data_IF_010253848458
#
_entry.id   IF_010253848458
#
_cell.length_a   1.000
_cell.length_b   1.000
_cell.length_c   1.000
_cell.angle_alpha   90.00
_cell.angle_beta   90.00
_cell.angle_gamma   90.00
#
_symmetry.space_group_name_H-M   'P 1'
#
loop_
_entity.id
_entity.type
_entity.pdbx_description
1 polymer ?
#
# COMPACT_ATOMS: atom_id res chain seq x y z
N UNK A 1 -11.13 -47.45 77.55
CA UNK A 1 -9.78 -47.08 76.83
C UNK A 1 -9.94 -47.39 75.26
N UNK A 2 -10.58 -46.09 74.80
CA UNK A 2 -11.21 -46.03 73.18
C UNK A 2 -9.45 -45.35 72.27
N UNK A 3 -9.70 -46.24 71.64
CA UNK A 3 -8.56 -45.30 70.28
C UNK A 3 -9.09 -44.72 69.31
N UNK A 4 -8.60 -43.18 69.46
CA UNK A 4 -8.99 -42.55 68.03
C UNK A 4 -8.50 -43.18 66.68
N UNK A 5 -9.48 -43.38 65.51
CA UNK A 5 -9.47 -43.74 64.57
C UNK A 5 -9.02 -42.43 63.88
N UNK A 6 -7.60 -42.39 63.01
CA UNK A 6 -7.12 -41.41 62.42
C UNK A 6 -7.53 -41.68 60.91
N UNK A 7 -8.63 -40.74 61.02
CA UNK A 7 -8.68 -40.07 59.67
C UNK A 7 -7.49 -40.21 58.72
N UNK A 8 -7.48 -40.50 57.47
CA UNK A 8 -6.47 -40.32 56.64
C UNK A 8 -6.87 -39.55 55.74
N UNK A 9 -6.18 -38.05 55.51
CA UNK A 9 -6.28 -36.85 54.97
C UNK A 9 -5.74 -37.22 53.33
N UNK A 10 -6.43 -37.79 52.59
CA UNK A 10 -6.25 -38.09 50.66
C UNK A 10 -5.55 -36.48 50.51
N UNK A 11 -4.50 -36.42 50.11
CA UNK A 11 -3.78 -35.29 49.25
C UNK A 11 -4.67 -34.50 47.92
N UNK A 12 -5.17 -33.67 48.11
CA UNK A 12 -6.25 -32.32 46.84
C UNK A 12 -5.12 -32.84 45.70
N UNK A 13 -5.60 -33.16 44.60
CA UNK A 13 -4.59 -33.03 43.40
C UNK A 13 -3.89 -31.42 43.18
N UNK A 14 -3.08 -31.29 42.48
CA UNK A 14 -2.20 -30.40 42.41
C UNK A 14 -2.50 -29.65 41.33
N UNK A 15 -2.70 -28.36 41.19
CA UNK A 15 -3.75 -27.07 40.78
C UNK A 15 -3.68 -27.02 39.72
N UNK A 16 -3.50 -27.64 38.16
CA UNK A 16 -3.12 -27.80 37.23
C UNK A 16 -3.22 -25.79 36.78
N UNK A 17 -1.86 -25.34 36.74
CA UNK A 17 -1.88 -24.03 36.47
C UNK A 17 -1.79 -24.34 34.82
N UNK A 18 -2.76 -23.50 34.47
CA UNK A 18 -3.12 -23.16 33.37
C UNK A 18 -1.75 -22.32 32.36
N UNK A 19 -1.08 -23.02 31.46
CA UNK A 19 -0.06 -22.43 30.97
C UNK A 19 -0.49 -21.34 30.40
N UNK A 20 0.56 -20.12 30.51
CA UNK A 20 0.35 -18.46 30.17
C UNK A 20 0.80 -18.75 28.51
N UNK A 21 1.45 -19.46 27.81
CA UNK A 21 2.03 -19.73 26.45
C UNK A 21 0.57 -19.74 25.94
N UNK A 22 -0.74 -20.20 25.88
CA UNK A 22 -2.29 -20.61 25.51
C UNK A 22 -2.65 -18.81 25.27
N UNK A 23 -2.39 -18.00 26.58
CA UNK A 23 -2.97 -16.41 26.66
C UNK A 23 -2.04 -15.77 25.13
N UNK A 24 -0.74 -15.86 25.12
CA UNK A 24 0.05 -15.48 24.33
C UNK A 24 -0.29 -15.40 22.67
N UNK A 25 -0.32 -17.17 22.56
CA UNK A 25 -1.26 -17.78 20.96
C UNK A 25 -2.22 -17.34 20.90
N UNK A 26 -3.10 -16.83 21.78
CA UNK A 26 -4.59 -16.23 21.62
C UNK A 26 -4.45 -14.56 21.04
N UNK A 27 -3.59 -14.31 21.90
CA UNK A 27 -3.25 -12.40 21.26
C UNK A 27 -2.48 -12.28 20.46
N UNK A 28 -1.50 -13.52 20.20
CA UNK A 28 -0.75 -13.03 19.02
C UNK A 28 -2.15 -13.99 17.85
N UNK A 29 -2.57 -14.30 17.26
CA UNK A 29 -4.06 -14.47 16.66
C UNK A 29 -4.80 -14.09 16.02
N UNK A 30 -5.61 -13.22 17.54
CA UNK A 30 -6.03 -11.97 17.45
C UNK A 30 -5.95 -10.66 16.72
N UNK A 31 -4.19 -10.63 16.98
CA UNK A 31 -3.43 -9.37 16.67
C UNK A 31 -3.12 -9.46 14.89
N UNK A 32 -2.72 -10.99 14.52
CA UNK A 32 -2.12 -11.23 13.14
C UNK A 32 -3.70 -11.37 12.21
N UNK A 33 -5.52 -11.57 12.95
CA UNK A 33 -6.76 -11.72 11.90
C UNK A 33 -7.14 -10.02 12.12
N UNK A 34 -6.95 -9.28 13.16
CA UNK A 34 -6.75 -7.71 13.28
C UNK A 34 -6.07 -7.05 12.03
N UNK A 35 -4.85 -7.47 11.77
CA UNK A 35 -3.76 -6.54 11.07
C UNK A 35 -4.07 -7.13 9.73
N UNK A 36 -4.59 -8.36 9.00
CA UNK A 36 -5.09 -8.57 7.89
C UNK A 36 -5.87 -8.06 7.58
N UNK A 37 -7.11 -7.97 8.17
CA UNK A 37 -8.20 -7.04 8.05
C UNK A 37 -7.73 -5.25 7.71
N UNK A 38 -7.22 -4.62 8.68
CA UNK A 38 -6.54 -3.50 8.51
C UNK A 38 -5.90 -3.22 7.02
N UNK A 39 -4.57 -4.49 6.71
CA UNK A 39 -4.23 -4.30 5.58
C UNK A 39 -4.72 -4.67 4.10
N UNK A 40 -6.21 -5.19 4.55
CA UNK A 40 -6.64 -5.58 3.04
C UNK A 40 -7.88 -4.10 2.81
N UNK A 41 -8.12 -3.91 3.68
CA UNK A 41 -9.16 -2.61 3.77
C UNK A 41 -8.08 -1.37 3.27
N UNK A 42 -7.03 -1.20 3.84
CA UNK A 42 -6.24 -0.17 3.29
C UNK A 42 -5.32 -0.36 1.99
N UNK A 43 -5.02 -1.26 1.58
CA UNK A 43 -4.45 -1.61 0.17
C UNK A 43 -5.34 -0.52 -0.78
N UNK A 44 -4.43 0.04 -1.29
CA UNK A 44 -5.15 0.90 -3.14
C UNK A 44 -5.68 -0.06 -3.38
N UNK A 45 -6.40 0.38 -4.36
CA UNK A 45 -7.84 -0.12 -5.10
C UNK A 45 -6.74 0.47 -6.95
N UNK A 46 -7.52 -0.02 -7.68
CA UNK A 46 -6.81 0.06 -9.10
C UNK A 46 -6.60 1.64 -9.86
N UNK A 47 -8.06 2.44 -9.18
CA UNK A 47 -7.91 4.05 -9.18
C UNK A 47 -7.21 4.53 -8.71
N UNK A 48 -6.40 4.47 -7.43
CA UNK A 48 -5.54 4.79 -6.93
C UNK A 48 -4.42 4.95 -7.16
N UNK A 49 -3.92 3.57 -7.76
CA UNK A 49 -2.56 3.00 -8.73
C UNK A 49 -2.87 3.92 -10.15
N UNK A 50 -3.94 4.02 -10.41
CA UNK A 50 -3.81 5.00 -11.88
C UNK A 50 -3.97 6.23 -11.84
N UNK A 51 -4.33 7.28 -11.03
CA UNK A 51 -3.70 8.20 -10.57
C UNK A 51 -2.62 8.54 -10.29
N UNK A 52 -1.83 7.49 -9.07
CA UNK A 52 -0.44 8.00 -8.58
C UNK A 52 0.44 8.08 -9.74
N UNK A 53 -0.09 6.10 -10.93
CA UNK A 53 1.20 6.26 -11.69
C UNK A 53 1.15 7.01 -12.66
N UNK A 54 -0.32 8.00 -13.37
CA UNK A 54 -0.47 8.96 -14.12
C UNK A 54 -0.08 10.27 -13.53
N UNK A 55 0.14 11.13 -12.28
CA UNK A 55 0.80 11.63 -11.63
C UNK A 55 2.31 11.69 -11.69
N UNK A 56 3.14 10.10 -11.54
CA UNK A 56 4.08 9.95 -11.75
C UNK A 56 4.91 10.21 -13.29
N UNK A 57 4.22 9.84 -14.18
CA UNK A 57 4.44 10.40 -15.30
C UNK A 57 4.46 11.48 -15.84
N UNK A 58 3.34 12.64 -15.39
CA UNK A 58 3.22 13.89 -15.46
C UNK A 58 4.67 14.42 -15.19
N UNK A 59 4.88 14.05 -13.23
CA UNK A 59 6.10 14.66 -12.60
C UNK A 59 7.71 14.52 -13.38
N UNK A 60 7.37 13.41 -14.22
CA UNK A 60 8.90 13.19 -14.99
C UNK A 60 8.22 14.06 -16.44
N UNK A 61 7.89 14.14 -16.89
CA UNK A 61 7.45 15.53 -18.27
C UNK A 61 7.30 16.97 -17.30
N UNK A 62 7.28 17.46 -16.38
CA UNK A 62 6.83 18.30 -16.37
C UNK A 62 8.61 18.86 -15.65
N UNK A 63 9.22 18.36 -15.25
CA UNK A 63 10.58 18.17 -14.43
C UNK A 63 11.51 18.52 -15.81
N UNK A 64 11.26 17.61 -17.62
CA UNK A 64 11.77 18.10 -18.29
C UNK A 64 11.50 18.68 -19.15
N UNK A 65 9.95 19.44 -19.14
CA UNK A 65 9.94 20.36 -20.30
C UNK A 65 9.59 21.30 -19.58
N UNK A 66 8.86 21.40 -18.87
CA UNK A 66 8.17 22.51 -17.91
C UNK A 66 9.26 23.61 -17.28
N UNK A 67 10.60 23.44 -16.90
CA UNK A 67 11.67 23.75 -16.37
C UNK A 67 11.76 25.13 -17.05
N UNK A 68 11.30 26.22 -16.42
CA UNK A 68 12.10 27.83 -17.15
C UNK A 68 13.09 27.67 -17.80
N UNK A 69 13.53 28.17 -18.85
CA UNK A 69 14.40 28.34 -19.42
C UNK A 69 15.70 30.28 -18.83
N UNK A 70 16.56 29.73 -18.80
CA UNK A 70 17.05 31.28 -18.82
C UNK A 70 16.79 32.20 -19.56
N UNK A 71 16.65 31.98 -20.96
CA UNK A 71 15.51 33.00 -21.65
C UNK A 71 14.74 33.34 -21.00
N UNK A 72 13.66 32.86 -21.20
CA UNK A 72 11.88 32.92 -20.79
C UNK A 72 11.92 33.99 -18.91
N UNK A 73 13.27 33.52 -18.58
CA UNK A 73 12.96 34.27 -16.99
C UNK A 73 14.26 35.40 -17.41
N UNK A 74 14.97 35.30 -18.20
CA UNK A 74 15.32 36.78 -18.64
C UNK A 74 14.05 37.98 -19.02
N UNK A 75 13.12 37.55 -19.70
CA UNK A 75 11.84 38.34 -20.56
C UNK A 75 10.64 38.43 -19.53
N UNK A 76 11.10 37.83 -17.60
CA UNK A 76 9.74 37.73 -16.68
C UNK A 76 8.92 37.30 -17.49
N UNK A 77 8.95 36.05 -17.91
CA UNK A 77 7.57 34.93 -18.80
C UNK A 77 7.77 33.90 -17.98
N UNK A 78 8.77 33.56 -17.38
CA UNK A 78 8.98 32.19 -16.75
C UNK A 78 7.69 31.56 -15.83
N UNK A 79 7.29 32.33 -15.37
CA UNK A 79 6.19 32.26 -14.26
C UNK A 79 4.79 31.85 -15.29
N UNK A 80 4.90 32.70 -16.54
CA UNK A 80 3.47 32.10 -17.33
C UNK A 80 3.82 30.70 -18.44
N UNK A 81 5.08 30.59 -18.77
CA UNK A 81 5.84 29.39 -19.62
C UNK A 81 5.14 28.22 -18.45
N UNK A 82 5.46 28.47 -17.19
CA UNK A 82 5.48 27.37 -16.13
C UNK A 82 4.04 27.14 -16.04
N UNK A 83 3.29 27.92 -15.75
CA UNK A 83 1.53 27.86 -15.35
C UNK A 83 0.96 27.55 -16.69
N UNK A 84 1.24 27.46 -18.05
CA UNK A 84 0.85 27.36 -19.43
C UNK A 84 1.31 25.82 -19.65
N UNK A 85 2.47 25.01 -19.20
CA UNK A 85 2.93 24.32 -19.05
C UNK A 85 2.22 22.91 -18.41
N UNK A 86 2.16 23.05 -17.09
CA UNK A 86 1.14 22.87 -16.08
C UNK A 86 -0.25 22.56 -16.33
N UNK A 87 -0.37 23.53 -16.65
CA UNK A 87 -2.35 23.66 -17.37
C UNK A 87 -2.07 22.02 -18.36
N UNK A 88 -1.34 22.14 -19.15
CA UNK A 88 -1.36 22.07 -20.37
C UNK A 88 -1.32 19.74 -19.68
N UNK A 89 -0.13 19.78 -19.25
CA UNK A 89 0.26 18.38 -18.09
C UNK A 89 -0.76 17.46 -17.72
N UNK A 90 -1.58 18.61 -16.70
CA UNK A 90 -3.03 18.70 -15.85
C UNK A 90 -3.97 18.20 -16.95
N UNK A 91 -4.57 18.56 -17.79
CA UNK A 91 -5.14 17.93 -19.10
C UNK A 91 -5.29 17.08 -19.16
N UNK A 92 -4.13 16.53 -19.64
CA UNK A 92 -3.19 15.33 -20.28
C UNK A 92 -3.21 14.29 -18.93
N UNK A 93 -3.79 14.54 -17.80
CA UNK A 93 -4.34 13.68 -16.51
C UNK A 93 -5.11 12.76 -17.17
N UNK A 94 -6.39 13.54 -17.26
CA UNK A 94 -7.30 12.34 -17.36
C UNK A 94 -7.09 11.05 -18.37
N UNK A 95 -6.85 11.60 -20.00
CA UNK A 95 -6.41 10.52 -21.12
C UNK A 95 -5.62 9.36 -20.62
N UNK A 96 -4.23 10.04 -19.68
CA UNK A 96 -3.38 9.33 -19.66
C UNK A 96 -3.95 8.46 -18.31
N UNK A 97 -4.75 8.56 -17.24
CA UNK A 97 -5.14 7.50 -16.16
C UNK A 97 -5.98 6.69 -17.22
N UNK A 98 -6.83 7.15 -17.95
CA UNK A 98 -7.83 6.29 -18.71
C UNK A 98 -6.64 5.26 -19.54
N UNK A 99 -5.81 5.58 -20.48
CA UNK A 99 -4.72 4.85 -20.55
C UNK A 99 -4.05 3.56 -19.51
N UNK A 100 -3.69 4.16 -18.50
CA UNK A 100 -3.14 3.26 -17.68
C UNK A 100 -4.01 2.17 -17.57
N UNK A 101 -5.09 2.89 -17.22
CA UNK A 101 -6.47 1.67 -16.16
C UNK A 101 -6.81 0.84 -17.62
N UNK A 102 -7.00 0.86 -18.82
CA UNK A 102 -6.85 0.19 -19.91
C UNK A 102 -5.78 -1.26 -20.08
N UNK A 103 -4.59 -1.03 -19.65
CA UNK A 103 -3.77 -1.31 -19.63
C UNK A 103 -2.71 -1.98 -18.47
N UNK A 104 -3.79 -2.12 -17.08
CA UNK A 104 -3.21 -2.30 -16.10
C UNK A 104 -4.54 -3.60 -15.46
N UNK A 105 -3.34 -4.42 -14.84
CA UNK A 105 -4.25 -5.79 -14.10
C UNK A 105 -3.95 -5.49 -12.92
N UNK A 106 -4.87 -5.80 -11.73
CA UNK A 106 -4.35 -5.63 -10.31
C UNK A 106 -4.74 -6.97 -9.81
N UNK A 107 -3.73 -7.64 -8.97
CA UNK A 107 -3.85 -9.06 -8.33
C UNK A 107 -4.00 -8.50 -6.95
N UNK A 108 -5.04 -8.54 -6.00
CA UNK A 108 -5.49 -8.50 -4.80
C UNK A 108 -4.76 -9.74 -4.02
N UNK A 109 -3.90 -9.87 -3.34
CA UNK A 109 -3.35 -10.78 -2.71
C UNK A 109 -3.48 -10.96 -0.57
N UNK A 110 -4.48 -9.80 -0.72
CA UNK A 110 -5.06 -9.88 0.78
C UNK A 110 -4.18 -8.79 1.66
N UNK A 111 -2.95 -9.00 1.77
CA UNK A 111 -2.12 -8.06 2.58
C UNK A 111 -1.17 -7.37 1.78
N UNK A 112 -1.62 -7.55 0.06
CA UNK A 112 -0.81 -6.67 -0.58
C UNK A 112 -1.75 -6.62 -2.09
N UNK A 113 -1.11 -5.60 -3.04
CA UNK A 113 -1.86 -5.47 -4.08
C UNK A 113 -0.62 -5.59 -5.29
N UNK A 114 -0.65 -6.50 -6.34
CA UNK A 114 0.26 -6.49 -7.41
C UNK A 114 -0.30 -5.74 -8.65
N UNK A 115 0.46 -5.22 -9.15
CA UNK A 115 -0.28 -4.21 -10.29
C UNK A 115 0.76 -4.45 -11.63
N UNK A 116 0.01 -4.52 -12.61
CA UNK A 116 1.02 -4.78 -13.66
C UNK A 116 0.03 -3.88 -14.94
N UNK A 117 1.23 -3.06 -15.51
CA UNK A 117 1.00 -1.95 -15.95
C UNK A 117 1.45 -2.30 -17.78
N UNK A 118 1.05 -2.35 -18.56
CA UNK A 118 1.83 -2.78 -20.44
C UNK A 118 1.59 -1.68 -20.99
N UNK A 119 2.33 -0.66 -21.37
CA UNK A 119 1.98 0.77 -22.25
C UNK A 119 2.42 0.36 -23.54
N UNK A 120 2.23 -0.12 -24.28
CA UNK A 120 2.88 -0.44 -25.73
C UNK A 120 3.08 0.59 -26.63
N UNK A 121 2.41 1.78 -26.45
CA UNK A 121 2.79 2.96 -27.37
C UNK A 121 3.23 3.86 -26.84
N UNK A 122 3.60 3.85 -24.92
CA UNK A 122 4.67 4.72 -24.33
C UNK A 122 5.92 4.21 -24.18
N UNK A 123 6.38 3.31 -23.86
CA UNK A 123 7.66 2.59 -23.15
C UNK A 123 7.75 0.65 -24.00
N UNK A 124 6.70 0.45 -24.42
CA UNK A 124 6.75 -1.23 -24.60
C UNK A 124 7.56 -2.55 -23.42
N UNK A 125 7.45 -1.32 -22.59
CA UNK A 125 7.87 -2.36 -21.00
C UNK A 125 6.75 -2.54 -20.06
N UNK A 126 6.88 -3.56 -19.61
CA UNK A 126 5.33 -3.91 -18.47
C UNK A 126 5.92 -3.15 -17.12
N UNK A 127 5.60 -2.56 -16.87
CA UNK A 127 5.66 -1.39 -15.01
C UNK A 127 5.02 -2.48 -14.49
N UNK A 128 5.76 -2.51 -13.30
CA UNK A 128 5.41 -3.64 -11.85
C UNK A 128 4.92 -2.81 -10.94
N UNK A 129 3.96 -2.91 -10.09
CA UNK A 129 3.82 -2.17 -8.74
C UNK A 129 3.31 -2.75 -7.50
N UNK A 130 3.59 -2.74 -6.50
CA UNK A 130 2.98 -3.34 -5.12
C UNK A 130 2.57 -2.34 -4.50
N UNK A 131 1.40 -2.49 -4.03
CA UNK A 131 0.20 -1.96 -2.99
C UNK A 131 0.43 -2.48 -1.45
N UNK A 132 0.75 -1.87 -0.78
CA UNK A 132 1.02 -2.49 0.61
C UNK A 132 0.86 -1.26 1.96
N UNK A 133 -0.28 -1.21 2.55
CA UNK A 133 -0.82 -0.51 3.78
C UNK A 133 -0.69 0.84 3.18
N UNK A 134 -1.66 0.89 1.91
CA UNK A 134 -2.10 2.52 1.58
C UNK A 134 -1.29 3.06 0.31
N UNK A 135 -0.05 2.43 0.41
CA UNK A 135 1.09 2.91 -0.38
C UNK A 135 1.58 2.52 -1.89
N UNK A 136 2.44 2.79 -2.59
CA UNK A 136 2.48 2.04 -3.86
C UNK A 136 4.13 2.48 -3.86
N UNK A 137 4.59 0.89 -4.34
CA UNK A 137 5.82 1.31 -4.66
C UNK A 137 6.07 0.71 -6.07
N UNK A 138 6.91 1.79 -7.05
CA UNK A 138 7.29 0.96 -8.69
C UNK A 138 8.23 0.08 -8.36
N UNK A 139 8.71 -1.02 -9.12
CA UNK A 139 9.02 -2.02 -9.16
C UNK A 139 9.87 -1.73 -10.67
N UNK A 140 10.94 -1.32 -10.68
CA UNK A 140 11.94 -0.94 -12.31
C UNK A 140 12.76 -2.44 -12.91
#
# INVERSE_FOLDING_TARGET
MDRPSLISAHPLPPRQSRPKSLAWVVVLSLGLVGFSVVATLTNPDQAAYETYLSHQALSQLETQFCSPTSTTDRLGLGQFVQQGCQSLLQQGQHPLKELIGYHTTRHNLGLVSLYTTELPAVTRKKIWAIGFLGQIYLLQ
#
